data_IF_952549353182
#
_entry.id   IF_952549353182
#
_cell.length_a   1.000
_cell.length_b   1.000
_cell.length_c   1.000
_cell.angle_alpha   90.00
_cell.angle_beta   90.00
_cell.angle_gamma   90.00
#
_symmetry.space_group_name_H-M   'P 1'
#
loop_
_entity.id
_entity.type
_entity.pdbx_description
1 polymer ?
#
# COMPACT_ATOMS: atom_id res chain seq x y z
N UNK A 1 -33.25 2.95 -10.82
CA UNK A 1 -32.03 2.15 -10.44
C UNK A 1 -32.86 0.94 -9.38
N UNK A 2 -31.81 -0.15 -9.81
CA UNK A 2 -32.40 -1.49 -8.86
C UNK A 2 -31.00 -1.96 -8.25
N UNK A 3 -30.75 -2.33 -7.11
CA UNK A 3 -29.66 -2.56 -6.21
C UNK A 3 -28.82 -3.59 -6.57
N UNK A 4 -27.40 -4.16 -7.23
CA UNK A 4 -27.08 -5.44 -7.16
C UNK A 4 -27.01 -5.72 -5.44
N UNK A 5 -26.16 -4.87 -4.45
CA UNK A 5 -25.87 -5.20 -3.39
C UNK A 5 -26.87 -4.53 -2.42
N UNK A 6 -27.14 -4.88 -0.85
CA UNK A 6 -27.71 -4.16 0.37
C UNK A 6 -26.90 -4.03 1.27
N UNK A 7 -26.17 -2.47 1.87
CA UNK A 7 -25.91 -2.70 3.11
C UNK A 7 -27.06 -2.01 4.00
N UNK A 8 -27.21 -2.90 5.26
CA UNK A 8 -27.68 -2.60 6.00
C UNK A 8 -26.54 -2.93 7.44
N UNK A 9 -26.33 -1.44 7.71
CA UNK A 9 -25.60 -0.55 8.60
C UNK A 9 -26.80 0.10 9.95
N UNK A 10 -26.53 -1.02 11.28
CA UNK A 10 -27.17 -0.20 12.43
C UNK A 10 -26.14 -0.82 13.81
N UNK A 11 -25.51 0.15 13.52
CA UNK A 11 -24.25 0.80 14.74
C UNK A 11 -24.95 0.28 16.23
N UNK A 12 -26.19 0.88 16.20
CA UNK A 12 -27.02 0.27 17.67
C UNK A 12 -27.27 -0.96 17.96
N UNK A 13 -27.21 -2.27 16.68
CA UNK A 13 -27.47 -3.39 17.15
C UNK A 13 -26.44 -3.76 17.71
N UNK A 14 -27.12 -5.00 18.90
CA UNK A 14 -25.46 -5.86 19.10
C UNK A 14 -26.11 -6.90 19.22
N UNK A 15 -24.90 -7.64 18.52
CA UNK A 15 -25.17 -9.09 18.45
C UNK A 15 -24.84 -9.72 19.37
N UNK A 16 -26.23 -10.80 19.55
CA UNK A 16 -25.81 -12.04 20.68
C UNK A 16 -24.82 -13.02 19.96
N UNK A 17 -23.67 -13.10 21.15
CA UNK A 17 -22.53 -13.96 20.35
C UNK A 17 -23.07 -15.64 20.30
N UNK A 18 -24.02 -16.11 21.41
CA UNK A 18 -24.49 -17.23 21.30
C UNK A 18 -25.80 -17.72 20.57
N UNK A 19 -26.57 -16.59 20.36
CA UNK A 19 -27.85 -17.10 19.49
C UNK A 19 -26.91 -16.62 17.99
N UNK A 20 -26.46 -15.85 17.49
CA UNK A 20 -26.19 -15.33 16.18
C UNK A 20 -24.92 -16.32 15.22
N UNK A 21 -24.23 -16.91 16.32
CA UNK A 21 -22.93 -17.15 16.13
C UNK A 21 -21.53 -16.22 15.99
N UNK A 22 -21.98 -15.22 16.31
CA UNK A 22 -21.02 -14.24 16.48
C UNK A 22 -19.41 -14.16 17.39
N UNK A 23 -18.73 -13.63 17.10
CA UNK A 23 -17.39 -13.54 18.17
C UNK A 23 -17.75 -12.66 19.29
N UNK A 24 -18.22 -11.50 19.20
CA UNK A 24 -18.59 -10.63 19.86
C UNK A 24 -20.23 -9.87 19.66
N UNK A 25 -20.16 -9.07 20.22
CA UNK A 25 -21.67 -8.32 19.99
C UNK A 25 -21.19 -6.99 18.43
N UNK A 26 -20.60 -7.14 17.97
CA UNK A 26 -20.17 -6.54 16.41
C UNK A 26 -20.11 -7.48 15.70
N UNK A 27 -20.81 -7.11 14.40
CA UNK A 27 -20.94 -7.81 13.85
C UNK A 27 -21.19 -7.49 12.21
N UNK A 28 -20.08 -7.56 11.33
CA UNK A 28 -20.49 -7.48 9.94
C UNK A 28 -20.04 -8.86 9.21
N UNK A 29 -21.34 -9.11 8.42
CA UNK A 29 -21.86 -10.16 8.12
C UNK A 29 -22.00 -9.58 6.42
N UNK A 30 -21.48 -10.87 5.70
CA UNK A 30 -21.51 -10.99 4.21
C UNK A 30 -22.10 -11.98 3.38
N UNK A 31 -23.13 -12.08 2.64
CA UNK A 31 -23.98 -13.16 2.03
C UNK A 31 -24.32 -12.63 0.98
N UNK A 32 -23.24 -13.66 0.27
CA UNK A 32 -23.18 -13.25 -1.46
C UNK A 32 -24.22 -13.68 -2.16
N UNK A 33 -25.23 -14.73 -1.63
CA UNK A 33 -26.57 -15.50 -2.28
C UNK A 33 -27.80 -14.47 -2.25
N UNK A 34 -27.69 -13.86 -0.94
CA UNK A 34 -29.02 -12.88 -1.00
C UNK A 34 -28.21 -11.54 -1.46
N UNK A 35 -27.25 -10.87 -1.93
CA UNK A 35 -26.00 -10.06 -2.04
C UNK A 35 -26.18 -8.91 -0.75
N UNK A 36 -26.44 -9.37 0.54
CA UNK A 36 -26.99 -8.15 1.46
C UNK A 36 -25.16 -8.44 2.67
N UNK A 37 -24.87 -7.21 2.95
CA UNK A 37 -23.89 -7.32 3.88
C UNK A 37 -24.84 -6.12 5.37
N UNK A 38 -24.84 -6.74 6.44
CA UNK A 38 -25.06 -6.45 7.64
C UNK A 38 -24.04 -6.43 8.82
N UNK A 39 -24.04 -5.12 8.98
CA UNK A 39 -23.04 -4.15 10.35
C UNK A 39 -23.87 -4.05 11.15
N UNK A 40 -23.38 -3.98 12.30
CA UNK A 40 -24.00 -3.95 13.65
C UNK A 40 -22.99 -3.94 14.67
N UNK A 41 -22.95 -3.32 16.14
CA UNK A 41 -21.76 -2.91 16.80
C UNK A 41 -20.34 -2.02 16.84
N UNK A 42 -20.64 -1.64 15.93
CA UNK A 42 -19.51 -0.81 15.22
C UNK A 42 -20.42 0.72 14.62
N UNK A 43 -19.55 1.67 14.82
CA UNK A 43 -20.07 3.06 14.37
C UNK A 43 -18.63 3.42 13.09
N UNK A 44 -17.76 2.74 13.47
CA UNK A 44 -16.75 3.12 12.34
C UNK A 44 -17.06 2.73 10.68
N UNK A 45 -17.20 4.10 10.29
CA UNK A 45 -17.55 4.44 8.79
C UNK A 45 -16.32 2.93 7.29
N UNK A 46 -15.40 2.50 8.24
CA UNK A 46 -14.39 2.17 7.41
C UNK A 46 -14.98 0.53 7.01
N UNK A 47 -15.92 -0.10 7.94
CA UNK A 47 -16.63 -0.99 7.76
C UNK A 47 -17.85 -0.92 6.59
N UNK A 48 -18.40 -0.13 6.18
CA UNK A 48 -19.13 0.03 5.16
C UNK A 48 -18.15 -0.12 3.73
N UNK A 49 -17.03 0.63 3.57
CA UNK A 49 -16.41 0.75 2.60
C UNK A 49 -15.83 -0.57 2.02
N UNK A 50 -14.72 -1.07 3.33
CA UNK A 50 -14.26 -2.27 3.02
C UNK A 50 -15.02 -3.63 3.01
N UNK A 51 -16.49 -3.55 3.56
CA UNK A 51 -16.91 -4.77 2.60
C UNK A 51 -17.82 -4.64 1.48
N UNK A 52 -17.99 -3.66 0.87
CA UNK A 52 -17.71 -3.54 -1.01
C UNK A 52 -16.57 -3.56 -1.09
N UNK A 53 -15.09 -3.12 -1.01
CA UNK A 53 -14.06 -3.63 -1.36
C UNK A 53 -14.17 -5.31 -1.09
N UNK A 54 -14.19 -5.93 -0.28
CA UNK A 54 -14.14 -7.10 0.02
C UNK A 54 -15.30 -8.08 -1.01
N UNK A 55 -16.60 -7.53 -1.42
CA UNK A 55 -17.18 -8.49 -2.52
C UNK A 55 -16.42 -8.07 -3.39
N UNK A 56 -15.81 -7.10 -4.21
CA UNK A 56 -14.91 -6.62 -5.24
C UNK A 56 -14.40 -7.22 -5.49
N UNK A 57 -13.25 -7.62 -4.44
CA UNK A 57 -12.14 -8.57 -4.34
C UNK A 57 -12.55 -10.39 -4.67
N UNK A 58 -13.97 -10.65 -4.23
CA UNK A 58 -14.58 -11.81 -4.34
C UNK A 58 -15.18 -11.84 -6.22
N UNK A 59 -16.04 -10.77 -6.57
CA UNK A 59 -16.57 -11.10 -7.84
C UNK A 59 -15.60 -10.84 -9.22
N UNK A 60 -15.02 -9.67 -8.56
CA UNK A 60 -14.02 -9.50 -10.31
C UNK A 60 -12.99 -9.93 -10.60
N UNK A 61 -12.10 -10.73 -9.57
CA UNK A 61 -10.81 -11.92 -10.41
C UNK A 61 -11.70 -12.97 -11.40
N UNK A 62 -12.83 -13.49 -11.66
CA UNK A 62 -13.48 -14.57 -12.08
C UNK A 62 -14.09 -13.99 -13.62
N UNK A 63 -13.65 -12.59 -13.51
CA UNK A 63 -14.35 -11.56 -14.72
C UNK A 63 -12.75 -11.37 -15.43
N UNK A 64 -11.54 -11.58 -14.84
CA UNK A 64 -10.67 -11.40 -15.40
C UNK A 64 -10.34 -10.21 -14.80
N UNK A 65 -11.23 -8.83 -14.38
CA UNK A 65 -10.38 -7.84 -13.65
C UNK A 65 -9.42 -7.77 -12.52
N UNK A 66 -9.09 -7.52 -12.26
CA UNK A 66 -7.92 -7.38 -11.08
C UNK A 66 -8.51 -6.01 -10.41
N UNK A 67 -8.74 -7.15 -8.99
CA UNK A 67 -9.11 -5.78 -7.78
C UNK A 67 -7.71 -5.13 -6.82
N UNK A 68 -7.83 -4.43 -6.69
CA UNK A 68 -6.08 -4.10 -6.51
C UNK A 68 -6.27 -2.74 -5.07
N UNK A 69 -5.51 -2.97 -3.85
CA UNK A 69 -6.04 -2.08 -2.76
C UNK A 69 -4.65 -1.12 -3.29
N UNK A 70 -4.50 -0.03 -3.65
CA UNK A 70 -3.79 0.72 -4.10
C UNK A 70 -4.18 2.01 -4.45
N UNK A 71 -3.56 3.08 -4.42
CA UNK A 71 -3.97 4.78 -5.10
C UNK A 71 -3.31 4.33 -6.56
N UNK A 72 -3.83 5.47 -7.18
CA UNK A 72 -3.43 5.19 -9.01
C UNK A 72 -3.49 6.71 -9.03
N UNK A 73 -2.66 7.14 -9.94
CA UNK A 73 -2.80 8.15 -10.41
C UNK A 73 -2.14 8.27 -12.02
N UNK A 74 -2.47 9.34 -13.11
CA UNK A 74 -2.10 9.85 -14.39
C UNK A 74 -1.29 10.91 -14.76
N UNK A 75 0.35 10.32 -15.01
CA UNK A 75 0.88 11.58 -15.68
C UNK A 75 0.41 12.40 -16.74
N UNK A 76 0.94 13.54 -17.43
CA UNK A 76 0.26 14.54 -18.27
C UNK A 76 0.37 13.57 -19.73
N UNK A 77 1.27 12.80 -19.96
CA UNK A 77 0.78 11.88 -21.45
C UNK A 77 -0.07 10.21 -21.34
N UNK A 78 -0.91 10.89 -20.15
CA UNK A 78 -1.91 9.03 -20.01
C UNK A 78 -1.21 7.84 -19.17
N UNK A 79 0.70 7.97 -18.77
CA UNK A 79 1.17 7.04 -18.52
C UNK A 79 0.25 7.04 -17.15
N UNK A 80 -0.49 5.94 -16.55
CA UNK A 80 -1.25 5.56 -15.06
C UNK A 80 0.17 4.30 -14.70
N UNK A 81 0.05 4.92 -12.89
CA UNK A 81 0.91 4.34 -12.15
C UNK A 81 -0.15 3.94 -10.42
N UNK A 82 0.27 2.73 -10.61
CA UNK A 82 -0.67 2.13 -9.49
C UNK A 82 0.39 1.58 -8.30
N UNK A 83 0.03 2.35 -6.89
CA UNK A 83 0.79 2.52 -6.10
C UNK A 83 -0.06 1.24 -4.85
N UNK A 84 0.59 0.41 -4.77
CA UNK A 84 0.50 -0.73 -3.65
C UNK A 84 1.19 -0.08 -2.38
N UNK A 85 0.92 -0.80 -1.24
CA UNK A 85 1.43 -0.39 0.26
C UNK A 85 0.48 -0.67 1.58
N UNK A 86 0.96 -0.82 2.66
CA UNK A 86 0.44 -0.63 3.93
C UNK A 86 0.33 0.78 4.40
N UNK A 87 -0.57 0.96 4.83
CA UNK A 87 -0.72 2.12 6.14
C UNK A 87 0.50 2.50 6.48
N UNK A 88 1.06 3.95 6.22
CA UNK A 88 2.46 4.38 6.65
C UNK A 88 3.49 4.34 5.62
N UNK A 89 3.31 3.32 4.48
CA UNK A 89 4.51 3.19 3.91
C UNK A 89 4.28 4.52 2.64
N UNK A 90 3.44 5.83 2.85
CA UNK A 90 3.49 6.79 2.06
C UNK A 90 2.90 6.70 0.73
N UNK A 91 1.66 5.98 0.87
CA UNK A 91 0.48 5.48 -0.82
C UNK A 91 0.22 6.65 -1.04
N UNK A 92 -0.71 7.40 0.07
CA UNK A 92 -1.61 8.69 -0.38
C UNK A 92 -0.06 10.27 -0.54
N UNK A 93 1.04 10.26 0.43
CA UNK A 93 1.88 11.64 -0.06
C UNK A 93 2.38 11.44 -1.29
N UNK A 94 2.84 9.91 -1.90
CA UNK A 94 3.57 9.43 -3.36
C UNK A 94 2.36 9.69 -4.09
N UNK A 95 1.59 9.15 -3.87
CA UNK A 95 0.02 9.30 -5.18
C UNK A 95 -0.61 10.98 -5.55
N UNK A 96 -0.45 11.87 -4.44
CA UNK A 96 -0.79 13.23 -4.29
C UNK A 96 0.38 13.58 -4.70
N UNK A 97 0.91 13.34 -6.19
CA UNK A 97 1.57 14.57 -6.75
C UNK A 97 0.39 15.54 -7.81
N UNK A 98 1.06 16.67 -7.59
CA UNK A 98 0.74 17.83 -8.08
C UNK A 98 0.64 17.71 -9.34
N UNK A 99 1.28 17.39 -10.38
CA UNK A 99 2.22 16.84 -11.81
C UNK A 99 1.33 15.94 -12.30
N UNK A 100 0.75 15.20 -11.22
CA UNK A 100 -0.43 14.08 -11.53
C UNK A 100 -1.78 13.86 -11.37
N UNK A 101 -2.58 13.41 -12.37
CA UNK A 101 -3.92 14.20 -11.97
C UNK A 101 -4.69 12.11 -11.12
N UNK A 102 -5.08 12.42 -10.01
CA UNK A 102 -5.18 11.48 -9.02
C UNK A 102 -6.61 10.59 -9.96
N UNK A 103 -6.30 9.49 -9.77
CA UNK A 103 -7.42 8.63 -10.09
C UNK A 103 -8.71 7.97 -8.58
N UNK A 104 -7.42 7.51 -7.74
CA UNK A 104 -8.19 7.19 -6.56
C UNK A 104 -6.95 7.18 -5.32
N UNK A 105 -7.44 7.41 -4.21
CA UNK A 105 -6.57 6.70 -3.13
C UNK A 105 -6.32 5.26 -2.53
N UNK A 106 -7.58 4.55 -2.53
CA UNK A 106 -7.32 3.33 -1.98
C UNK A 106 -7.95 2.18 -2.69
N UNK A 107 -8.17 1.85 -3.64
CA UNK A 107 -8.63 0.91 -4.03
C UNK A 107 -9.58 1.07 -5.80
N UNK A 108 -8.71 0.18 -6.74
CA UNK A 108 -8.78 -0.27 -8.04
C UNK A 108 -9.16 -1.39 -8.76
N UNK A 109 -9.69 -0.77 -9.88
CA UNK A 109 -9.88 -2.35 -10.65
C UNK A 109 -9.16 -2.23 -12.08
N UNK A 110 -8.54 -3.10 -12.52
CA UNK A 110 -7.59 -3.01 -13.40
C UNK A 110 -8.42 -4.07 -14.60
N UNK A 111 -8.63 -3.39 -15.46
CA UNK A 111 -9.54 -4.69 -16.41
C UNK A 111 -8.55 -4.14 -17.42
N UNK A 112 -9.00 -4.91 -18.96
CA UNK A 112 -8.32 -5.24 -20.27
C UNK A 112 -7.78 -3.82 -20.86
N UNK A 113 -8.56 -2.89 -20.81
CA UNK A 113 -8.60 -0.89 -21.29
C UNK A 113 -8.45 -0.35 -20.41
N UNK A 114 -8.35 -0.41 -18.81
CA UNK A 114 -8.33 0.76 -17.95
C UNK A 114 -7.89 0.27 -16.36
N UNK A 115 -7.51 1.09 -15.77
CA UNK A 115 -7.82 1.07 -13.85
C UNK A 115 -8.31 2.00 -14.02
N UNK A 116 -9.42 2.06 -12.94
CA UNK A 116 -10.64 2.24 -12.60
C UNK A 116 -10.68 2.38 -11.18
N UNK A 117 -11.12 3.77 -10.64
CA UNK A 117 -11.41 4.02 -8.73
C UNK A 117 -12.96 2.84 -8.66
N UNK A 118 -13.02 2.78 -7.80
CA UNK A 118 -14.53 1.50 -7.00
C UNK A 118 -14.95 2.87 -6.10
N UNK A 119 -14.22 3.58 -5.86
CA UNK A 119 -15.03 4.68 -5.13
C UNK A 119 -15.04 6.08 -5.46
N UNK A 120 -16.55 7.19 -4.91
CA UNK A 120 -16.59 8.41 -5.42
C UNK A 120 -15.82 9.26 -4.71
N UNK A 121 -15.17 9.06 -3.76
CA UNK A 121 -14.37 9.69 -2.51
C UNK A 121 -13.14 9.17 -1.84
N UNK A 122 -12.72 10.03 -1.36
CA UNK A 122 -11.63 9.75 -0.38
C UNK A 122 -11.81 9.68 1.18
N UNK A 123 -10.95 8.24 1.77
CA UNK A 123 -11.25 8.15 3.30
C UNK A 123 -9.98 8.06 3.95
N UNK A 124 -9.22 9.40 4.22
CA UNK A 124 -7.49 9.46 3.93
C UNK A 124 -7.76 9.85 5.63
N UNK A 125 -6.49 9.64 6.25
CA UNK A 125 -5.67 9.34 7.28
C UNK A 125 -5.51 11.08 8.22
N UNK A 126 -6.20 11.55 9.19
CA UNK A 126 -6.20 12.97 9.17
C UNK A 126 -4.89 13.37 10.18
N UNK A 127 -4.59 12.37 11.36
CA UNK A 127 -3.83 12.58 12.17
C UNK A 127 -2.09 12.99 12.03
N UNK A 128 -1.80 14.05 12.19
CA UNK A 128 -0.77 14.85 11.98
C UNK A 128 -0.67 15.59 9.98
N UNK A 129 -1.65 15.82 10.02
CA UNK A 129 -2.34 16.16 8.63
C UNK A 129 -1.73 17.74 8.73
N UNK A 130 -0.51 17.95 8.01
CA UNK A 130 -0.22 19.51 7.49
C UNK A 130 -0.58 20.54 6.29
N UNK A 131 -0.85 21.65 6.02
CA UNK A 131 -1.09 22.26 4.89
C UNK A 131 0.45 22.57 4.49
N UNK A 132 1.68 21.91 5.19
CA UNK A 132 3.02 22.06 4.28
C UNK A 132 3.43 20.88 3.88
N UNK A 133 2.69 19.44 4.03
CA UNK A 133 3.20 18.45 3.41
C UNK A 133 1.94 18.20 2.95
N UNK A 134 0.53 18.13 2.86
CA UNK A 134 -0.25 17.51 2.15
C UNK A 134 -1.45 18.80 2.20
N UNK A 135 -0.99 19.90 1.21
CA UNK A 135 -1.75 20.79 1.39
C UNK A 135 -3.48 20.52 0.43
N UNK A 136 -3.41 19.97 -0.63
CA UNK A 136 -4.83 19.60 -1.28
C UNK A 136 -5.64 18.49 -0.23
N UNK A 137 -5.21 17.72 0.49
CA UNK A 137 -5.85 16.94 1.38
C UNK A 137 -6.05 17.74 2.57
N UNK A 138 -5.25 18.49 3.14
CA UNK A 138 -5.54 19.40 4.30
C UNK A 138 -6.63 20.38 4.12
N UNK A 139 -6.61 20.55 3.03
CA UNK A 139 -7.84 21.78 1.88
C UNK A 139 -9.40 21.18 2.08
N UNK A 140 -9.41 19.77 1.78
CA UNK A 140 -10.68 19.63 2.18
C UNK A 140 -11.22 19.34 3.56
N UNK A 141 -10.42 19.18 4.61
CA UNK A 141 -10.89 19.74 5.87
C UNK A 141 -11.78 21.32 6.46
N UNK A 142 -11.10 21.98 5.52
CA UNK A 142 -12.22 23.28 5.61
C UNK A 142 -13.16 23.20 4.20
N UNK A 143 -14.08 21.83 3.73
CA UNK A 143 -14.81 22.42 3.07
C UNK A 143 -16.22 21.58 3.70
N UNK A 144 -17.25 22.30 3.48
CA UNK A 144 -18.70 21.77 3.96
C UNK A 144 -18.95 20.39 2.83
N UNK A 145 -19.38 19.85 3.54
CA UNK A 145 -19.22 17.70 2.68
C UNK A 145 -18.45 17.13 3.48
N UNK A 146 -17.09 17.70 3.90
CA UNK A 146 -16.34 16.58 4.54
C UNK A 146 -17.01 16.20 5.76
N UNK A 147 -16.49 14.92 5.93
CA UNK A 147 -16.81 14.39 7.18
C UNK A 147 -15.80 13.80 8.25
N UNK A 148 -15.15 14.34 9.54
CA UNK A 148 -14.27 14.17 9.61
C UNK A 148 -14.65 13.21 11.14
N UNK A 149 -13.88 11.81 11.26
CA UNK A 149 -14.16 10.64 11.96
C UNK A 149 -13.11 10.65 13.37
N UNK A 150 -13.24 10.81 14.41
CA UNK A 150 -12.38 10.92 15.43
C UNK A 150 -11.24 12.25 15.45
N UNK A 151 -11.51 13.26 14.82
CA UNK A 151 -10.53 14.87 14.55
C UNK A 151 -11.01 15.41 16.05
N UNK A 152 -10.08 15.43 16.91
CA UNK A 152 -10.08 16.40 18.17
C UNK A 152 -10.47 18.07 17.76
N UNK A 153 -11.98 18.48 17.96
CA UNK A 153 -11.76 19.64 18.17
C UNK A 153 -12.18 20.73 19.25
N UNK A 154 -11.30 21.88 19.39
CA UNK A 154 -11.38 22.46 20.00
C UNK A 154 -13.10 23.17 20.26
N UNK A 155 -13.95 22.85 21.44
CA UNK A 155 -14.87 23.76 21.54
C UNK A 155 -15.73 24.72 21.46
N UNK A 156 -14.47 25.78 21.36
CA UNK A 156 -14.68 27.15 21.81
C UNK A 156 -14.44 27.47 20.39
N UNK A 157 -13.13 27.70 20.12
CA UNK A 157 -12.83 27.96 18.42
C UNK A 157 -13.06 27.64 17.36
N UNK A 158 -13.73 26.03 17.85
CA UNK A 158 -13.66 25.38 16.49
C UNK A 158 -12.42 24.55 15.43
N UNK A 159 -11.64 25.39 15.80
CA UNK A 159 -10.20 24.50 15.53
C UNK A 159 -9.77 23.25 15.48
N UNK A 160 -9.26 23.14 14.66
CA UNK A 160 -9.22 20.98 14.21
C UNK A 160 -7.91 20.94 14.62
N UNK A 161 -7.69 19.86 16.35
CA UNK A 161 -6.64 19.85 16.34
C UNK A 161 -6.23 18.09 15.94
N UNK A 162 -5.17 17.98 14.77
CA UNK A 162 -4.73 16.73 14.16
C UNK A 162 -3.40 16.43 14.73
N UNK A 163 -2.78 16.99 15.55
CA UNK A 163 -1.86 16.18 16.19
C UNK A 163 -2.29 15.76 17.70
N UNK A 164 -3.66 15.64 17.94
CA UNK A 164 -3.88 15.53 19.48
C UNK A 164 -4.54 13.87 18.63
N UNK A 165 -4.20 12.75 19.22
CA UNK A 165 -4.46 11.20 19.03
C UNK A 165 -5.46 10.66 20.56
N UNK A 166 -6.04 11.65 21.04
CA UNK A 166 -6.77 11.59 22.22
C UNK A 166 -8.00 10.49 22.13
N UNK A 167 -8.91 10.32 21.01
CA UNK A 167 -9.81 9.80 20.40
C UNK A 167 -9.00 8.36 19.85
N UNK A 168 -8.62 8.58 18.54
CA UNK A 168 -7.86 7.63 17.95
C UNK A 168 -6.84 8.01 17.07
N UNK A 169 -5.34 8.00 17.35
CA UNK A 169 -4.22 7.41 16.39
C UNK A 169 -4.77 7.33 15.32
N UNK A 170 -6.03 6.44 14.72
CA UNK A 170 -6.35 6.36 12.71
C UNK A 170 -7.58 7.46 13.37
N UNK A 171 -7.25 8.66 13.58
CA UNK A 171 -8.55 9.75 12.76
C UNK A 171 -8.78 9.85 11.31
N UNK A 172 -9.98 10.27 10.83
CA UNK A 172 -9.87 9.73 9.31
C UNK A 172 -10.73 11.05 8.92
N UNK A 173 -10.70 11.53 7.15
CA UNK A 173 -11.76 12.52 6.69
C UNK A 173 -12.08 11.59 5.47
N UNK A 174 -13.52 11.72 5.45
CA UNK A 174 -13.85 11.03 4.41
C UNK A 174 -14.37 12.83 3.57
N UNK A 175 -13.65 12.77 2.10
CA UNK A 175 -14.38 13.72 1.16
C UNK A 175 -14.73 12.78 -0.23
N UNK A 176 -15.58 13.51 -0.91
CA UNK A 176 -15.67 13.75 -2.30
C UNK A 176 -14.48 13.48 -3.36
N UNK A 177 -14.36 12.91 -4.17
CA UNK A 177 -12.77 12.87 -5.17
C UNK A 177 -12.56 14.44 -5.64
N UNK A 178 -13.84 14.85 -6.08
CA UNK A 178 -13.70 16.32 -6.61
C UNK A 178 -13.60 17.14 -5.94
N UNK A 179 -13.37 17.23 -4.46
CA UNK A 179 -12.60 17.81 -3.35
C UNK A 179 -10.91 18.43 -4.08
N UNK A 180 -10.62 16.92 -4.15
CA UNK A 180 -9.25 17.63 -4.81
C UNK A 180 -9.06 18.13 -6.41
N UNK A 181 -8.06 18.86 -6.15
CA UNK A 181 -8.50 19.86 -8.04
C UNK A 181 -8.10 18.81 -8.63
N UNK A 182 -6.76 18.57 -8.90
CA UNK A 182 -6.41 17.57 -10.26
C UNK A 182 -7.15 15.88 -9.93
N UNK A 183 -8.23 15.96 -10.38
CA UNK A 183 -8.96 14.59 -10.35
C UNK A 183 -9.34 13.75 -11.79
N UNK A 184 -9.11 13.07 -12.07
CA UNK A 184 -9.41 12.09 -13.20
C UNK A 184 -11.71 12.48 -13.52
N UNK A 185 -11.72 13.02 -14.35
CA UNK A 185 -13.26 13.37 -14.73
C UNK A 185 -13.80 11.65 -14.60
N UNK A 186 -13.37 11.01 -15.03
CA UNK A 186 -14.28 9.81 -15.68
C UNK A 186 -14.01 8.70 -14.32
N UNK A 187 -13.21 8.92 -13.24
CA UNK A 187 -12.63 8.18 -12.40
C UNK A 187 -11.79 7.05 -12.87
N UNK A 188 -11.22 7.21 -13.83
CA UNK A 188 -10.60 6.35 -14.63
C UNK A 188 -9.30 6.46 -15.65
N UNK A 189 -8.38 5.99 -15.73
CA UNK A 189 -7.32 6.01 -16.76
C UNK A 189 -6.78 4.98 -17.25
N UNK A 190 -5.64 5.16 -18.50
CA UNK A 190 -5.31 4.01 -19.23
C UNK A 190 -4.64 2.89 -18.25
N UNK A 191 -4.63 1.24 -19.24
CA UNK A 191 -3.89 0.42 -18.42
C UNK A 191 -2.55 0.97 -17.48
N UNK A 192 -1.81 0.21 -16.80
CA UNK A 192 -1.26 0.98 -16.05
C UNK A 192 0.16 0.49 -16.76
N UNK A 193 0.98 1.65 -16.50
CA UNK A 193 2.70 1.51 -17.61
C UNK A 193 3.84 1.27 -16.03
N UNK A 194 3.33 1.72 -14.84
CA UNK A 194 4.15 1.38 -14.11
C UNK A 194 3.36 0.84 -12.19
N UNK A 195 3.74 -0.10 -11.88
CA UNK A 195 3.40 -0.23 -10.61
C UNK A 195 4.40 -0.38 -9.47
N UNK A 196 4.24 0.43 -8.60
CA UNK A 196 4.81 0.98 -7.24
C UNK A 196 4.50 -0.10 -6.35
N UNK A 197 5.63 -0.86 -5.97
CA UNK A 197 5.26 -1.43 -4.17
C UNK A 197 5.97 -0.77 -3.29
N UNK A 198 5.17 -0.40 -2.45
CA UNK A 198 5.77 0.74 -1.11
C UNK A 198 6.09 -0.19 0.02
N UNK A 199 7.34 -0.16 0.41
CA UNK A 199 7.41 -0.51 1.67
C UNK A 199 8.14 0.20 2.77
N UNK A 200 7.73 0.39 4.18
CA UNK A 200 8.61 0.94 5.12
C UNK A 200 9.74 -0.29 5.64
N UNK A 201 10.72 -0.10 5.06
CA UNK A 201 11.56 -1.58 5.73
C UNK A 201 12.69 -0.64 7.16
N UNK A 202 12.13 -1.27 8.33
CA UNK A 202 12.72 -0.80 9.13
C UNK A 202 14.20 -1.60 9.85
N UNK A 203 14.20 -3.05 9.10
CA UNK A 203 15.83 -3.60 9.34
C UNK A 203 16.61 -2.78 8.73
N UNK A 204 16.65 -1.89 7.28
CA UNK A 204 17.64 -0.94 6.45
C UNK A 204 18.32 -1.94 5.50
N UNK A 205 17.49 -2.44 5.29
CA UNK A 205 18.08 -4.07 3.79
C UNK A 205 17.43 -3.41 2.86
N UNK A 206 16.62 -3.49 2.44
CA UNK A 206 15.92 -2.82 1.14
C UNK A 206 16.81 -1.44 0.41
N UNK A 207 16.57 -1.88 -0.68
CA UNK A 207 17.14 -0.77 -1.78
C UNK A 207 16.22 0.46 -1.62
N UNK A 208 16.93 1.56 -1.81
CA UNK A 208 15.82 2.61 -2.04
C UNK A 208 14.46 2.26 -2.96
N UNK A 209 15.21 1.99 -4.15
CA UNK A 209 13.83 1.54 -5.30
C UNK A 209 15.15 0.44 -5.67
N UNK A 210 13.88 -0.37 -6.75
CA UNK A 210 14.59 -1.73 -7.46
C UNK A 210 13.51 -2.03 -8.37
N UNK A 211 14.01 -2.41 -9.50
CA UNK A 211 13.33 -2.96 -10.84
C UNK A 211 12.66 -4.16 -10.57
N UNK A 212 11.56 -5.40 -10.70
CA UNK A 212 11.12 -6.41 -10.26
C UNK A 212 10.86 -7.07 -11.46
N UNK A 213 11.12 -8.46 -12.08
CA UNK A 213 10.51 -9.48 -12.95
C UNK A 213 9.54 -9.16 -12.67
N UNK A 214 7.89 -9.99 -13.39
CA UNK A 214 6.75 -10.68 -13.02
C UNK A 214 6.66 -10.86 -11.72
N UNK A 215 8.01 -12.41 -11.60
CA UNK A 215 8.14 -13.38 -10.61
C UNK A 215 8.19 -12.50 -9.61
N UNK A 216 9.02 -12.10 -9.58
CA UNK A 216 10.00 -11.23 -8.48
C UNK A 216 8.27 -10.54 -7.57
N UNK A 217 7.48 -9.32 -8.91
CA UNK A 217 6.81 -9.01 -8.60
C UNK A 217 5.29 -9.51 -7.67
N UNK A 218 4.95 -10.53 -8.53
CA UNK A 218 4.00 -11.75 -7.82
C UNK A 218 4.50 -12.30 -6.39
N UNK A 219 6.13 -12.72 -5.97
CA UNK A 219 6.24 -13.18 -4.63
C UNK A 219 6.35 -11.92 -3.86
N UNK A 220 6.78 -10.59 -4.33
CA UNK A 220 6.37 -9.46 -3.69
C UNK A 220 5.17 -8.87 -2.75
N UNK A 221 4.16 -8.90 -4.11
CA UNK A 221 2.91 -9.05 -3.90
C UNK A 221 2.21 -10.27 -2.98
N UNK A 222 2.54 -11.32 -3.26
CA UNK A 222 2.06 -12.43 -2.08
C UNK A 222 2.21 -12.44 -0.75
N UNK A 223 3.80 -11.70 -0.74
CA UNK A 223 4.29 -11.43 0.89
C UNK A 223 3.93 -10.17 1.08
N UNK A 224 3.60 -9.27 0.59
CA UNK A 224 2.87 -7.80 1.35
C UNK A 224 3.80 -6.93 2.41
N UNK A 225 5.22 -7.53 2.26
CA UNK A 225 5.76 -6.92 3.20
C UNK A 225 5.72 -5.44 3.38
N UNK A 226 5.96 -5.24 4.55
CA UNK A 226 6.54 -3.75 5.27
C UNK A 226 7.06 -4.25 6.83
N UNK A 227 7.90 -3.25 7.24
CA UNK A 227 8.11 -3.21 8.83
C UNK A 227 7.52 -2.64 10.05
N UNK A 228 7.12 -2.56 10.97
CA UNK A 228 6.27 -1.58 12.16
C UNK A 228 7.69 -1.25 12.71
N UNK A 229 7.92 -0.26 13.85
CA UNK A 229 8.67 0.19 14.37
C UNK A 229 8.13 0.69 15.51
N UNK A 230 9.12 0.05 16.95
CA UNK A 230 8.74 0.94 17.96
C UNK A 230 8.47 2.27 18.29
N UNK A 231 7.57 2.40 19.17
CA UNK A 231 6.92 4.02 19.04
C UNK A 231 5.69 4.38 18.19
N UNK A 232 5.61 3.38 17.41
CA UNK A 232 4.17 3.61 16.85
C UNK A 232 2.99 2.48 17.21
N UNK A 233 3.40 1.94 17.90
CA UNK A 233 2.64 0.71 18.47
C UNK A 233 2.98 0.30 19.79
N UNK A 234 2.35 -0.04 21.02
CA UNK A 234 2.78 -0.01 22.70
C UNK A 234 3.25 -1.29 22.71
N UNK A 235 4.89 -1.52 23.06
CA UNK A 235 5.18 -2.94 23.13
C UNK A 235 6.55 -3.06 22.27
N UNK A 236 6.41 -2.63 21.24
CA UNK A 236 7.44 -3.01 20.16
C UNK A 236 8.95 -2.06 20.39
N UNK A 237 9.37 -2.69 20.73
CA UNK A 237 11.10 -2.44 20.72
C UNK A 237 12.41 -2.61 19.61
N UNK A 238 11.86 -3.76 18.84
CA UNK A 238 12.81 -3.76 17.83
C UNK A 238 11.87 -3.98 16.60
N UNK A 239 12.27 -3.58 15.21
CA UNK A 239 11.74 -4.01 13.99
C UNK A 239 10.90 -5.13 14.03
N UNK A 240 9.95 -4.90 13.69
CA UNK A 240 8.75 -6.20 13.43
C UNK A 240 8.69 -6.19 12.01
N UNK A 241 8.57 -7.32 11.60
CA UNK A 241 8.65 -7.40 9.62
C UNK A 241 6.71 -7.77 9.70
N UNK A 242 6.16 -7.07 9.45
CA UNK A 242 5.08 -7.55 9.15
C UNK A 242 4.16 -7.60 7.47
N UNK A 243 3.94 -9.02 7.34
CA UNK A 243 3.35 -10.02 5.88
C UNK A 243 1.89 -9.79 5.76
N UNK A 244 1.59 -8.27 4.99
CA UNK A 244 0.07 -8.45 4.95
C UNK A 244 -0.09 -8.74 3.20
N UNK A 245 -0.23 -10.57 2.71
CA UNK A 245 -1.08 -11.18 1.70
C UNK A 245 -1.21 -10.14 0.30
N UNK A 246 -0.96 -10.17 -0.78
CA UNK A 246 -1.96 -8.52 -1.31
C UNK A 246 -1.11 -7.34 -1.27
N UNK A 247 -0.89 -6.80 -0.29
CA UNK A 247 -0.94 -5.63 0.68
C UNK A 247 -2.58 -5.06 1.01
N UNK A 248 -3.28 -6.28 1.35
CA UNK A 248 -4.83 -6.03 1.65
C UNK A 248 -5.86 -7.31 2.35
N UNK A 249 -4.84 -8.25 3.00
CA UNK A 249 -5.01 -9.62 3.38
C UNK A 249 -6.83 -9.44 3.77
N UNK A 250 -7.05 -8.21 5.41
CA UNK A 250 -8.43 -8.51 5.24
C UNK A 250 -9.63 -8.39 4.38
N UNK A 251 -8.75 -8.31 3.02
CA UNK A 251 -10.08 -7.72 2.23
C UNK A 251 -10.17 -9.04 1.23
N UNK A 252 -9.11 -9.91 1.44
CA UNK A 252 -9.10 -10.97 -0.30
C UNK A 252 -9.68 -12.25 0.51
N UNK A 253 -11.17 -12.50 0.12
CA UNK A 253 -11.67 -13.69 0.29
C UNK A 253 -11.64 -14.80 -0.79
N UNK A 254 -10.74 -14.59 -1.64
CA UNK A 254 -10.30 -15.64 -2.68
C UNK A 254 -8.76 -16.16 -1.81
N UNK A 255 -8.68 -17.30 -2.14
CA UNK A 255 -7.05 -17.81 -1.96
C UNK A 255 -6.17 -16.85 -3.08
N UNK A 256 -4.95 -16.31 -2.35
CA UNK A 256 -4.17 -15.07 -2.47
C UNK A 256 -3.78 -15.79 -3.70
N UNK A 257 -3.18 -16.91 -4.50
CA UNK A 257 -2.79 -16.89 -5.46
C UNK A 257 -3.27 -16.39 -7.03
N UNK A 258 -4.83 -16.67 -6.54
CA UNK A 258 -5.74 -15.90 -7.46
C UNK A 258 -5.56 -14.47 -7.72
N UNK A 259 -5.11 -13.96 -6.78
CA UNK A 259 -5.00 -12.30 -6.86
C UNK A 259 -3.21 -12.17 -8.06
N UNK A 260 -2.35 -13.06 -7.32
CA UNK A 260 -0.82 -12.95 -7.94
C UNK A 260 -1.17 -13.19 -9.80
N UNK A 261 -1.56 -14.41 -9.63
CA UNK A 261 -1.52 -14.88 -10.99
C UNK A 261 -2.28 -14.00 -11.97
N UNK A 262 -2.93 -13.19 -11.54
CA UNK A 262 -3.92 -12.17 -12.08
C UNK A 262 -3.38 -10.81 -12.18
N UNK A 263 -2.31 -10.95 -11.44
CA UNK A 263 -1.33 -9.25 -11.34
C UNK A 263 0.00 -9.97 -12.47
N UNK A 264 0.12 -11.11 -11.80
CA UNK A 264 1.62 -11.23 -13.30
C UNK A 264 1.04 -11.86 -14.73
N UNK A 265 -0.39 -12.36 -15.04
CA UNK A 265 -0.61 -11.95 -16.57
C UNK A 265 -1.10 -10.36 -17.08
N UNK A 266 -1.08 -9.64 -15.77
CA UNK A 266 -1.75 -8.33 -16.73
C UNK A 266 0.06 -7.73 -16.75
N UNK A 267 0.65 -7.82 -15.76
CA UNK A 267 2.20 -7.17 -16.00
C UNK A 267 2.68 -7.51 -17.55
N UNK A 268 2.61 -9.21 -17.75
CA UNK A 268 3.20 -9.63 -19.00
C UNK A 268 2.70 -8.99 -20.01
N UNK A 269 0.92 -9.08 -19.95
CA UNK A 269 0.22 -8.50 -21.01
C UNK A 269 0.72 -7.08 -21.62
N UNK A 270 0.66 -6.39 -20.29
CA UNK A 270 0.85 -4.83 -20.73
C UNK A 270 2.45 -4.44 -20.74
N UNK A 271 3.48 -5.08 -20.34
CA UNK A 271 4.47 -4.69 -20.81
C UNK A 271 4.94 -4.00 -19.16
N UNK A 272 4.20 -3.72 -18.28
CA UNK A 272 4.59 -2.97 -16.87
C UNK A 272 5.53 -3.21 -16.63
N UNK A 273 6.18 -1.84 -15.79
CA UNK A 273 7.39 -2.03 -14.92
C UNK A 273 7.08 -2.00 -13.60
N UNK A 274 7.49 -2.74 -12.47
CA UNK A 274 7.28 -3.36 -11.35
C UNK A 274 8.46 -2.56 -10.71
N UNK A 275 8.22 -1.82 -9.76
CA UNK A 275 9.30 -1.54 -9.19
C UNK A 275 9.02 -1.76 -7.26
N UNK A 276 10.00 -2.08 -6.62
CA UNK A 276 9.94 -1.92 -4.92
C UNK A 276 10.54 -0.68 -4.83
N UNK A 277 9.98 0.15 -3.86
CA UNK A 277 10.50 1.44 -3.40
C UNK A 277 10.45 1.40 -1.51
N UNK A 278 11.72 1.30 -1.70
CA UNK A 278 11.98 1.75 -0.01
C UNK A 278 11.63 2.93 0.80
N UNK A 279 10.31 3.41 0.97
CA UNK A 279 10.25 4.32 2.04
C UNK A 279 10.55 4.52 3.59
N UNK A 280 10.64 3.25 4.61
CA UNK A 280 11.69 2.99 5.33
C UNK A 280 12.96 3.21 5.80
N UNK A 281 13.86 2.48 6.46
CA UNK A 281 14.52 3.56 6.85
C UNK A 281 15.98 2.89 5.97
N UNK A 282 17.21 3.18 6.22
CA UNK A 282 18.79 2.81 5.09
C UNK A 282 20.08 3.59 6.21
N UNK A 283 20.90 2.68 5.89
CA UNK A 283 22.21 2.88 6.97
C UNK A 283 22.69 1.91 8.12
N UNK A 284 21.08 1.64 8.30
CA UNK A 284 21.24 0.78 9.97
C UNK A 284 19.38 0.67 9.98
N UNK A 285 19.38 -0.46 11.46
CA UNK A 285 17.80 -0.66 11.53
C UNK A 285 17.32 0.75 12.28
N UNK A 286 15.88 1.00 12.11
CA UNK A 286 15.07 2.18 12.59
C UNK A 286 15.31 2.23 14.17
N UNK A 287 16.26 1.35 14.74
CA UNK A 287 16.25 1.23 16.55
C UNK A 287 17.38 1.55 16.62
N UNK A 288 18.48 1.51 15.79
CA UNK A 288 19.64 2.13 15.99
C UNK A 288 19.84 3.85 16.15
N UNK A 289 20.86 4.24 17.14
CA UNK A 289 20.99 5.80 16.64
C UNK A 289 21.47 6.36 15.98
N UNK A 290 21.15 7.14 15.62
CA UNK A 290 21.62 8.24 14.02
C UNK A 290 20.63 7.62 13.03
N UNK A 291 20.24 6.42 12.66
CA UNK A 291 19.71 6.00 11.76
C UNK A 291 18.31 6.93 11.68
N UNK A 292 17.90 7.13 10.39
CA UNK A 292 16.80 8.12 9.72
C UNK A 292 15.94 7.20 8.82
N UNK A 293 14.84 7.45 8.30
CA UNK A 293 13.98 7.27 7.56
C UNK A 293 14.97 7.67 6.17
N UNK A 294 14.26 7.06 4.96
CA UNK A 294 14.92 7.15 3.54
C UNK A 294 14.21 9.39 3.17
N UNK A 295 14.94 9.92 3.21
CA UNK A 295 14.66 11.71 2.58
C UNK A 295 14.01 11.33 1.56
N UNK A 296 12.76 12.00 1.67
CA UNK A 296 12.04 12.33 1.06
C UNK A 296 11.73 12.86 -0.28
N UNK A 297 12.88 13.76 -0.35
CA UNK A 297 13.37 14.34 -1.85
C UNK A 297 14.22 13.08 -2.80
N UNK A 298 14.96 12.36 -2.14
CA UNK A 298 15.82 11.22 -2.35
C UNK A 298 14.05 10.05 -3.35
N UNK A 299 13.13 9.65 -2.51
CA UNK A 299 12.40 8.95 -2.63
C UNK A 299 11.74 9.58 -4.01
N UNK A 300 11.25 10.92 -3.74
CA UNK A 300 10.44 11.34 -4.87
C UNK A 300 10.91 11.51 -6.27
N UNK A 301 12.59 11.91 -5.92
CA UNK A 301 13.36 11.68 -7.33
C UNK A 301 13.33 10.31 -7.97
N UNK A 302 13.60 9.55 -7.20
CA UNK A 302 13.63 7.85 -7.29
C UNK A 302 12.18 7.64 -8.04
N UNK A 303 11.64 7.94 -7.70
CA UNK A 303 9.98 7.54 -7.82
C UNK A 303 9.69 8.47 -9.61
N UNK A 304 10.08 9.44 -9.59
CA UNK A 304 10.17 10.51 -10.75
C UNK A 304 10.43 9.67 -11.44
N UNK A 305 11.93 9.21 -11.64
CA UNK A 305 12.70 8.38 -12.49
C UNK A 305 11.94 7.19 -12.69
N UNK A 306 11.34 6.49 -12.45
CA UNK A 306 10.41 5.81 -12.56
C UNK A 306 9.39 5.99 -13.54
N UNK A 307 8.84 6.81 -12.78
CA UNK A 307 7.74 7.56 -13.54
C UNK A 307 8.20 8.05 -14.68
N UNK A 308 8.76 9.05 -15.36
CA UNK A 308 9.22 9.19 -16.51
C UNK A 308 10.19 8.68 -17.21
N UNK A 309 10.14 7.11 -17.11
CA UNK A 309 11.01 6.21 -17.92
C UNK A 309 12.20 6.46 -17.77
N UNK A 310 13.14 7.58 -17.42
CA UNK A 310 14.40 7.07 -17.71
C UNK A 310 15.01 6.01 -16.92
N UNK A 311 15.05 5.33 -15.95
CA UNK A 311 15.11 4.36 -15.02
C UNK A 311 14.78 3.10 -16.01
N UNK A 312 14.18 2.90 -17.49
CA UNK A 312 13.95 2.36 -18.41
C UNK A 312 15.60 1.53 -18.56
N UNK A 313 16.23 2.81 -19.38
CA UNK A 313 17.37 2.11 -19.80
C UNK A 313 18.79 2.55 -18.76
N UNK A 314 18.37 2.22 -17.61
CA UNK A 314 19.77 2.60 -16.73
C UNK A 314 20.67 1.57 -16.60
N UNK A 315 21.46 1.88 -16.15
CA UNK A 315 22.58 0.50 -15.33
C UNK A 315 22.03 -0.24 -14.47
N UNK A 316 21.81 -1.25 -14.63
CA UNK A 316 21.17 -2.08 -12.80
C UNK A 316 22.37 -3.21 -12.60
N UNK A 317 22.47 -3.32 -11.50
CA UNK A 317 23.47 -4.19 -10.47
C UNK A 317 22.05 -5.01 -9.73
N UNK A 318 22.83 -6.19 -9.82
CA UNK A 318 21.75 -7.56 -9.02
C UNK A 318 22.23 -7.76 -7.42
N UNK A 319 21.22 -7.23 -6.55
CA UNK A 319 20.85 -7.38 -5.32
C UNK A 319 21.13 -8.43 -5.40
N UNK A 320 22.38 -8.88 -4.05
CA UNK A 320 22.78 -10.08 -3.70
C UNK A 320 21.74 -11.14 -3.15
N UNK A 321 21.02 -10.65 -2.24
CA UNK A 321 20.06 -11.20 -1.23
C UNK A 321 18.72 -11.08 -2.00
N UNK A 322 18.10 -10.94 -2.25
CA UNK A 322 16.43 -10.89 -3.16
C UNK A 322 16.80 -10.66 -4.36
N UNK A 323 18.24 -10.39 -5.06
CA UNK A 323 18.02 -10.61 -6.91
C UNK A 323 17.44 -9.50 -7.48
N UNK A 324 17.02 -8.34 -7.24
CA UNK A 324 16.49 -7.50 -7.33
C UNK A 324 17.55 -6.65 -8.59
N UNK A 325 16.87 -6.20 -9.40
CA UNK A 325 17.85 -5.19 -10.74
C UNK A 325 17.49 -3.62 -9.50
N UNK A 326 19.21 -3.00 -8.95
CA UNK A 326 19.06 -2.23 -8.12
C UNK A 326 19.70 -0.87 -9.47
N UNK A 327 18.74 0.51 -9.62
CA UNK A 327 19.91 1.13 -10.44
C UNK A 327 21.46 1.57 -9.86
N UNK A 328 22.45 1.62 -10.61
CA UNK A 328 23.82 2.18 -10.33
C UNK A 328 24.00 3.66 -9.87
N UNK A 329 23.08 4.67 -10.64
CA UNK A 329 23.19 5.66 -10.14
C UNK A 329 21.69 6.01 -11.05
N UNK A 330 21.06 7.31 -10.10
CA UNK A 330 19.80 8.23 -10.41
C UNK A 330 20.27 9.53 -10.06
N UNK A 331 20.07 10.55 -11.62
CA UNK A 331 20.75 12.24 -11.36
C UNK A 331 19.66 12.50 -9.93
N UNK A 332 20.37 13.13 -9.71
CA UNK A 332 19.75 13.85 -8.05
C UNK A 332 19.70 13.33 -7.34
N UNK A 333 20.23 11.84 -7.13
CA UNK A 333 20.18 11.12 -5.65
C UNK A 333 21.51 10.93 -5.93
N UNK A 334 21.93 10.71 -4.02
CA UNK A 334 23.28 10.16 -4.22
C UNK A 334 23.27 8.84 -3.99
N UNK A 335 24.29 8.42 -4.66
CA UNK A 335 24.58 7.10 -4.73
C UNK A 335 25.13 6.12 -3.83
N UNK A 336 25.61 6.62 -3.29
CA UNK A 336 25.66 5.79 -1.79
C UNK A 336 24.71 5.55 -0.74
N UNK A 337 22.98 5.97 -1.24
CA UNK A 337 21.83 5.41 -0.79
C UNK A 337 21.33 4.16 -1.97
N UNK A 338 21.42 4.44 -2.88
CA UNK A 338 21.15 3.29 -3.60
C UNK A 338 22.25 1.87 -3.69
N UNK A 339 23.23 1.48 -2.35
CA UNK A 339 23.87 0.35 -2.14
C UNK A 339 23.39 0.30 -0.55
N UNK A 340 22.37 -0.13 -0.44
CA UNK A 340 22.13 -0.36 1.41
C UNK A 340 23.45 -0.97 2.00
N UNK A 341 24.21 -2.06 1.41
CA UNK A 341 25.17 -2.52 2.12
C UNK A 341 25.99 -1.38 2.31
N UNK A 342 26.72 -0.68 1.92
CA UNK A 342 27.75 0.75 1.88
C UNK A 342 27.27 2.07 2.52
N UNK A 343 26.10 1.95 2.53
CA UNK A 343 25.11 3.25 3.56
C UNK A 343 25.58 2.50 4.83
N UNK A 344 25.69 1.22 5.34
CA UNK A 344 25.58 0.93 6.61
C UNK A 344 27.30 0.60 7.08
N UNK A 345 27.40 1.59 8.29
CA UNK A 345 28.88 1.57 9.03
C UNK A 345 29.33 0.39 9.43
N UNK A 346 29.01 -0.80 9.86
CA UNK A 346 29.05 -1.63 10.11
C UNK A 346 28.42 -3.33 9.12
N UNK A 347 29.23 -3.20 7.61
CA UNK A 347 29.02 -4.01 6.91
C UNK A 347 28.32 -5.84 7.15
N UNK A 348 28.91 -6.26 8.41
CA UNK A 348 28.82 -7.59 8.83
C UNK A 348 27.68 -7.35 9.66
N UNK A 349 27.34 -6.13 10.22
CA UNK A 349 25.98 -6.04 10.85
C UNK A 349 24.82 -6.01 9.68
N UNK A 350 24.57 -5.41 8.84
CA UNK A 350 24.25 -5.39 7.62
C UNK A 350 23.84 -6.95 6.91
N UNK A 351 24.90 -7.66 7.09
CA UNK A 351 24.82 -8.90 6.02
C UNK A 351 24.25 -9.65 7.01
N UNK A 352 24.32 -9.74 8.42
CA UNK A 352 23.74 -10.39 9.19
C UNK A 352 22.02 -10.14 9.60
N UNK A 353 21.46 -8.60 9.30
CA UNK A 353 20.30 -8.11 9.49
C UNK A 353 19.33 -8.69 7.51
N UNK A 354 20.31 -8.58 6.78
CA UNK A 354 19.97 -9.13 5.94
C UNK A 354 19.67 -10.17 5.33
N UNK A 355 20.30 -11.42 5.94
CA UNK A 355 20.28 -12.84 6.47
C UNK A 355 18.69 -13.22 7.16
N UNK A 356 18.76 -12.63 8.02
CA UNK A 356 17.22 -12.58 8.83
C UNK A 356 15.88 -12.26 8.36
N UNK A 357 16.38 -11.37 7.44
CA UNK A 357 15.02 -10.65 6.58
C UNK A 357 14.79 -11.83 5.43
N UNK A 358 15.93 -12.26 4.66
CA UNK A 358 15.54 -12.85 3.68
C UNK A 358 14.57 -14.19 4.13
N UNK A 359 15.64 -14.69 5.59
CA UNK A 359 14.47 -15.86 6.13
C UNK A 359 12.78 -15.33 6.54
N UNK A 360 12.83 -14.32 7.14
CA UNK A 360 11.62 -13.89 7.19
C UNK A 360 10.35 -14.03 6.05
N UNK A 361 11.50 -13.54 4.73
CA UNK A 361 10.60 -13.83 3.51
C UNK A 361 9.93 -14.99 3.36
N UNK A 362 11.35 -15.89 3.52
CA UNK A 362 11.42 -17.14 3.07
C UNK A 362 10.09 -18.08 3.49
N UNK A 363 10.65 -17.95 5.14
CA UNK A 363 9.41 -18.35 6.07
C UNK A 363 7.60 -18.15 5.64
N UNK A 364 7.40 -16.86 5.36
CA UNK A 364 6.46 -16.19 4.97
C UNK A 364 5.75 -17.36 3.58
N UNK A 365 6.57 -17.46 2.66
CA UNK A 365 6.39 -17.08 1.92
C UNK A 365 5.95 -19.03 1.81
N UNK A 366 6.34 -19.71 2.20
CA UNK A 366 6.22 -21.28 2.42
C UNK A 366 4.86 -21.52 2.19
N UNK A 367 3.93 -20.65 2.76
CA UNK A 367 2.48 -21.15 2.76
C UNK A 367 1.90 -21.01 1.41
N UNK A 368 2.49 -20.14 0.49
CA UNK A 368 1.78 -19.97 -1.15
C UNK A 368 2.45 -21.23 -1.90
N UNK A 369 3.93 -21.69 -1.81
CA UNK A 369 4.65 -22.42 -2.80
C UNK A 369 4.11 -23.58 -3.35
N UNK A 370 3.11 -24.49 -2.87
CA UNK A 370 2.69 -25.18 -3.49
C UNK A 370 1.23 -24.08 -4.76
N UNK A 371 0.60 -23.48 -4.24
CA UNK A 371 -0.23 -22.71 -5.10
C UNK A 371 0.53 -21.67 -6.39
N UNK A 372 1.65 -21.67 -6.39
CA UNK A 372 2.61 -20.96 -7.07
C UNK A 372 3.28 -21.29 -8.84
N UNK A 373 3.50 -20.91 -10.07
CA UNK A 373 4.44 -21.67 -10.48
C UNK A 373 5.76 -21.70 -10.12
N UNK A 374 6.87 -22.37 -10.59
CA UNK A 374 8.18 -22.78 -10.32
C UNK A 374 8.63 -21.45 -10.67
N UNK A 375 8.64 -20.37 -11.75
CA UNK A 375 9.35 -18.77 -11.99
C UNK A 375 8.92 -18.03 -10.53
N UNK A 376 7.92 -18.04 -10.09
CA UNK A 376 7.61 -17.15 -8.63
C UNK A 376 8.51 -18.28 -7.54
N UNK A 377 8.38 -19.42 -7.18
CA UNK A 377 9.19 -19.77 -6.40
C UNK A 377 11.01 -19.77 -6.85
N UNK A 378 11.62 -19.52 -7.66
CA UNK A 378 12.51 -19.08 -8.05
C UNK A 378 13.30 -17.34 -8.00
N UNK A 379 11.98 -16.89 -7.97
CA UNK A 379 11.87 -15.92 -7.13
C UNK A 379 12.04 -15.39 -6.04
N UNK A 380 12.32 -16.35 -5.07
CA UNK A 380 12.88 -16.26 -3.74
C UNK A 380 14.18 -15.51 -3.44
N UNK A 381 14.05 -15.01 -2.28
CA UNK A 381 15.34 -14.75 -2.05
C UNK A 381 16.45 -15.81 -1.76
N UNK A 382 17.55 -15.46 -1.90
CA UNK A 382 18.59 -16.40 -1.30
C UNK A 382 19.34 -16.23 -0.47
N UNK A 383 19.36 -16.68 0.58
CA UNK A 383 20.36 -16.61 1.61
C UNK A 383 21.73 -16.44 1.03
N UNK A 384 22.47 -15.83 1.20
CA UNK A 384 23.70 -15.35 0.86
C UNK A 384 24.51 -16.79 1.43
N UNK A 385 25.42 -17.29 0.40
CA UNK A 385 26.05 -18.22 0.77
C UNK A 385 27.30 -17.54 1.12
N UNK A 386 27.74 -17.87 2.95
CA UNK A 386 28.98 -17.41 3.10
C UNK A 386 30.32 -17.55 2.34
N UNK A 387 30.59 -16.72 1.66
CA UNK A 387 31.65 -16.19 0.70
C UNK A 387 33.48 -16.75 2.34
#
# INVERSE_FOLDING_TARGET
FATEYTIIDLPSFRADPVKHGTRTETVVAVNFAEKLILIGGTQYAGEMKKSVFGILNYLLPVKGVMPMHCSANMGPGGDTAVFFGLSGTGKTTLSADASRTLIGDDEHGWSDTAVFNFEGGCYAKMIRLSPEAEPEIFATTKRFGTVLENVVIDPVTRELDFDDATLAENSRGSYPIDFIPNTSEQNMGPVPQNIIMLTADAYGVLPPIAKLTPDQAMYHFLSGYTARVAGTEIGVTEPEATFSTCFGAPFMPRHPSVYGNLLKERIAKGGVQCWLVNTGWTGGMATMDGIKRMPIKATRALLGAALDGSLNDAEFRNDPNFGFMVPVAVPGVDSGLLDPREAWADKAAYDRTAQTLVGQFIDNFAQFADHVDEGVRQAAPRAAVAA
#
